data_IF_284343723933
#
_entry.id   IF_284343723933
#
_cell.length_a   1.000
_cell.length_b   1.000
_cell.length_c   1.000
_cell.angle_alpha   90.00
_cell.angle_beta   90.00
_cell.angle_gamma   90.00
#
_symmetry.space_group_name_H-M   'P 1'
#
loop_
_entity.id
_entity.type
_entity.pdbx_description
1 polymer ?
#
# COMPACT_ATOMS: atom_id res chain seq x y z
N UNK A 1 -35.25 -6.02 45.23
CA UNK A 1 -34.48 -6.86 44.59
C UNK A 1 -34.50 -6.46 42.73
N UNK A 2 -35.71 -5.97 42.36
CA UNK A 2 -36.20 -5.43 41.31
C UNK A 2 -34.88 -4.52 40.79
N UNK A 3 -34.58 -3.39 41.10
CA UNK A 3 -33.61 -2.54 41.10
C UNK A 3 -32.31 -2.57 40.42
N UNK A 4 -31.64 -3.72 41.14
CA UNK A 4 -30.61 -4.22 40.60
C UNK A 4 -30.42 -5.12 39.32
N UNK A 5 -31.44 -5.38 39.35
CA UNK A 5 -31.29 -6.43 38.16
C UNK A 5 -31.61 -5.73 36.98
N UNK A 6 -32.78 -4.70 37.20
CA UNK A 6 -32.93 -3.67 35.67
C UNK A 6 -31.82 -3.07 35.99
N UNK A 7 -31.04 -1.83 36.63
CA UNK A 7 -29.74 -1.41 36.33
C UNK A 7 -28.66 -2.67 35.78
N UNK A 8 -28.37 -4.14 35.61
CA UNK A 8 -27.86 -4.87 35.57
C UNK A 8 -28.52 -5.23 33.67
N UNK A 9 -29.18 -5.09 33.75
CA UNK A 9 -29.48 -5.34 32.15
C UNK A 9 -29.57 -3.92 31.29
N UNK A 10 -29.91 -3.09 31.90
CA UNK A 10 -29.42 -1.87 30.93
C UNK A 10 -27.92 -1.59 30.91
N UNK A 11 -26.90 -1.71 31.59
CA UNK A 11 -25.44 -1.65 31.63
C UNK A 11 -25.34 -2.77 30.40
N UNK A 12 -25.77 -3.54 30.19
CA UNK A 12 -25.44 -4.83 29.27
C UNK A 12 -26.13 -4.58 27.99
N UNK A 13 -27.53 -3.62 28.06
CA UNK A 13 -27.88 -3.65 26.93
C UNK A 13 -27.06 -2.47 26.27
N UNK A 14 -26.75 -1.56 27.11
CA UNK A 14 -25.66 -0.11 26.41
C UNK A 14 -24.10 -0.76 26.24
N UNK A 15 -23.90 -1.52 26.86
CA UNK A 15 -22.38 -1.82 26.27
C UNK A 15 -22.41 -2.78 24.83
N UNK A 16 -23.78 -3.80 24.80
CA UNK A 16 -23.87 -4.38 23.31
C UNK A 16 -23.62 -3.15 22.46
N UNK A 17 -24.56 -2.21 22.80
CA UNK A 17 -24.74 -0.77 21.75
C UNK A 17 -23.49 -0.38 21.15
N UNK A 18 -22.80 0.31 22.40
CA UNK A 18 -21.09 0.31 22.12
C UNK A 18 -20.72 -0.51 21.60
N UNK A 19 -20.16 -1.69 21.41
CA UNK A 19 -19.81 -2.33 20.68
C UNK A 19 -19.97 -2.89 19.62
N UNK A 20 -21.46 -2.50 19.13
CA UNK A 20 -21.83 -2.85 17.45
C UNK A 20 -21.15 -0.93 17.00
N UNK A 21 -21.51 -0.07 17.66
CA UNK A 21 -20.84 1.47 17.58
C UNK A 21 -19.03 1.41 16.76
N UNK A 22 -18.58 0.85 17.68
CA UNK A 22 -17.04 0.68 17.80
C UNK A 22 -16.61 -0.18 16.82
N UNK A 23 -17.55 -1.45 16.74
CA UNK A 23 -16.71 -2.52 15.25
C UNK A 23 -16.98 -1.42 14.24
N UNK A 24 -18.27 -0.70 13.88
CA UNK A 24 -19.25 -0.66 12.97
C UNK A 24 -17.79 0.56 12.05
N UNK A 25 -18.04 1.72 13.07
CA UNK A 25 -17.75 2.69 12.94
C UNK A 25 -15.61 2.27 12.72
N UNK A 26 -15.22 1.67 13.49
CA UNK A 26 -13.99 1.18 13.30
C UNK A 26 -13.85 0.36 11.60
N UNK A 27 -14.38 -0.90 11.40
CA UNK A 27 -14.43 -1.07 10.07
C UNK A 27 -14.69 -0.17 8.87
N UNK A 28 -16.12 1.03 9.30
CA UNK A 28 -15.83 1.88 8.50
C UNK A 28 -14.89 2.95 8.22
N UNK A 29 -14.39 3.31 9.07
CA UNK A 29 -13.11 3.79 9.47
C UNK A 29 -11.83 3.25 8.21
N UNK A 30 -11.87 2.04 8.31
CA UNK A 30 -10.61 1.12 8.03
C UNK A 30 -11.01 1.36 6.20
N UNK A 31 -12.48 1.06 5.77
CA UNK A 31 -12.69 1.33 5.14
C UNK A 31 -12.79 2.32 3.76
N UNK A 32 -12.82 3.43 4.64
CA UNK A 32 -12.84 4.83 4.04
C UNK A 32 -11.32 5.01 3.68
N UNK A 33 -10.23 5.00 4.94
CA UNK A 33 -8.81 5.01 5.16
C UNK A 33 -8.08 4.15 5.18
N UNK A 34 -7.97 3.43 3.70
CA UNK A 34 -7.47 2.18 3.90
C UNK A 34 -5.79 2.67 3.95
N UNK A 35 -4.99 2.23 4.72
CA UNK A 35 -4.06 2.59 5.56
C UNK A 35 -2.85 2.46 3.69
N UNK A 36 -2.89 3.42 3.29
CA UNK A 36 -1.86 3.46 2.01
C UNK A 36 -0.28 2.75 2.78
N UNK A 37 -0.39 1.29 2.02
CA UNK A 37 1.28 0.71 2.49
C UNK A 37 1.91 1.06 0.65
N UNK A 38 2.44 2.25 1.69
CA UNK A 38 3.18 2.87 0.97
C UNK A 38 2.81 3.70 -0.66
N UNK A 39 2.80 5.21 -0.68
CA UNK A 39 2.68 5.34 -2.06
C UNK A 39 3.94 5.05 -2.91
N UNK A 40 3.42 3.73 -3.94
CA UNK A 40 4.68 3.88 -4.56
C UNK A 40 4.28 5.04 -5.55
N UNK A 41 5.69 5.88 -5.79
CA UNK A 41 5.78 7.44 -7.00
C UNK A 41 4.93 7.00 -8.04
N UNK A 42 4.45 5.44 -8.44
CA UNK A 42 3.67 5.21 -9.55
C UNK A 42 2.06 4.77 -9.31
N UNK A 43 2.19 4.61 -8.00
CA UNK A 43 0.21 4.45 -7.79
C UNK A 43 -0.44 5.58 -8.64
N UNK A 44 -1.94 5.27 -8.75
CA UNK A 44 -2.61 5.94 -9.57
C UNK A 44 -2.87 7.18 -9.31
N UNK A 45 -3.02 7.38 -8.05
CA UNK A 45 -2.85 9.19 -7.28
C UNK A 45 -1.94 10.18 -7.89
N UNK A 46 -0.36 9.55 -8.39
CA UNK A 46 0.63 10.34 -9.36
C UNK A 46 0.13 10.83 -10.47
N UNK A 47 -1.08 10.65 -11.06
CA UNK A 47 -1.24 11.44 -12.17
C UNK A 47 -0.08 13.34 -12.92
N UNK A 48 0.52 13.33 -11.71
CA UNK A 48 1.20 14.35 -11.72
C UNK A 48 2.87 13.86 -12.08
N UNK A 49 2.85 12.71 -11.75
CA UNK A 49 4.84 12.37 -12.35
C UNK A 49 4.91 12.54 -13.75
N UNK A 50 4.12 11.67 -14.71
CA UNK A 50 4.48 11.89 -15.97
C UNK A 50 4.12 13.45 -16.96
N UNK A 51 3.25 14.20 -16.01
CA UNK A 51 2.47 15.86 -16.25
C UNK A 51 3.71 17.14 -16.18
N UNK A 52 5.16 16.57 -15.09
CA UNK A 52 6.27 17.50 -15.18
C UNK A 52 7.21 17.10 -15.85
N UNK A 53 7.18 16.38 -16.95
CA UNK A 53 7.91 16.02 -18.40
C UNK A 53 8.08 16.87 -19.13
N UNK A 54 7.02 17.58 -19.12
CA UNK A 54 6.43 18.04 -20.34
C UNK A 54 6.61 17.48 -21.95
N UNK A 55 6.14 16.18 -21.78
CA UNK A 55 5.91 15.43 -22.98
C UNK A 55 5.33 15.69 -24.22
N UNK A 56 6.02 15.50 -25.50
CA UNK A 56 5.39 15.61 -27.04
C UNK A 56 4.16 14.78 -26.98
N UNK A 57 2.94 15.04 -27.71
CA UNK A 57 1.88 14.19 -28.25
C UNK A 57 1.99 12.68 -28.46
N UNK A 58 3.30 12.56 -29.20
CA UNK A 58 3.88 11.47 -29.87
C UNK A 58 4.51 10.68 -28.55
N UNK A 59 5.17 11.29 -27.68
CA UNK A 59 5.59 10.49 -26.67
C UNK A 59 4.81 10.10 -25.70
N UNK A 60 3.57 10.84 -25.55
CA UNK A 60 2.44 10.79 -24.69
C UNK A 60 1.92 9.49 -25.08
N UNK A 61 1.50 9.37 -26.46
CA UNK A 61 0.54 7.86 -27.38
C UNK A 61 1.44 7.04 -26.69
N UNK A 62 3.26 6.61 -27.11
CA UNK A 62 3.94 5.58 -25.79
C UNK A 62 4.09 5.42 -25.09
N UNK A 63 4.04 6.57 -24.48
CA UNK A 63 4.31 6.33 -22.76
C UNK A 63 2.55 5.42 -21.76
N UNK A 64 1.64 6.30 -22.33
CA UNK A 64 0.61 6.23 -21.56
C UNK A 64 -0.20 4.82 -21.59
N UNK A 65 -0.03 3.88 -22.89
CA UNK A 65 0.14 2.27 -22.76
C UNK A 65 0.72 1.39 -21.75
N UNK A 66 2.45 1.76 -21.98
CA UNK A 66 3.33 1.31 -20.71
C UNK A 66 3.18 2.10 -19.32
N UNK A 67 2.52 3.18 -18.62
CA UNK A 67 2.01 3.56 -17.45
C UNK A 67 0.90 2.72 -17.27
N UNK A 68 -0.30 2.63 -18.22
CA UNK A 68 -1.55 1.99 -17.84
C UNK A 68 -1.05 0.31 -17.64
N UNK A 69 -0.54 -0.49 -18.29
CA UNK A 69 -0.21 -1.72 -17.91
C UNK A 69 0.76 -1.97 -16.94
N UNK A 70 1.85 -1.17 -16.49
CA UNK A 70 2.79 -0.85 -15.18
C UNK A 70 1.86 -1.04 -13.93
N UNK A 71 0.99 0.29 -14.15
CA UNK A 71 -0.09 0.43 -13.27
C UNK A 71 -1.10 -0.74 -12.74
N UNK A 72 -1.50 -1.44 -13.50
CA UNK A 72 -2.62 -2.83 -13.61
C UNK A 72 -1.80 -3.43 -12.74
N UNK A 73 -0.58 -3.86 -13.41
CA UNK A 73 0.32 -4.96 -12.80
C UNK A 73 0.86 -4.77 -11.25
N UNK A 74 0.78 -3.49 -10.97
CA UNK A 74 1.28 -3.40 -10.09
C UNK A 74 0.27 -3.42 -8.92
N UNK A 75 -0.74 -2.93 -9.01
CA UNK A 75 -2.30 -2.92 -8.58
C UNK A 75 -2.22 -4.49 -8.13
N UNK A 76 -2.22 -5.69 -8.81
CA UNK A 76 -1.92 -6.82 -8.98
C UNK A 76 -1.13 -7.34 -7.87
N UNK A 77 -0.31 -7.06 -7.91
CA UNK A 77 0.82 -7.33 -7.23
C UNK A 77 0.79 -6.97 -5.37
N UNK A 78 0.05 -5.60 -5.61
CA UNK A 78 -0.28 -5.21 -4.27
C UNK A 78 -1.28 -5.84 -2.87
N UNK A 79 -2.21 -6.08 -4.33
CA UNK A 79 -3.73 -7.06 -3.61
C UNK A 79 -3.17 -8.54 -2.98
N UNK A 80 -2.10 -9.27 -4.11
CA UNK A 80 -1.68 -10.57 -4.03
C UNK A 80 -0.65 -9.88 -2.86
N UNK A 81 -0.09 -9.12 -2.25
CA UNK A 81 0.82 -8.57 -0.73
C UNK A 81 -0.27 -8.60 0.47
N UNK A 82 -1.11 -7.76 -0.18
CA UNK A 82 -2.22 -7.97 1.34
C UNK A 82 -2.79 -8.92 1.35
N UNK A 83 -2.98 -10.17 0.43
CA UNK A 83 -3.53 -11.41 0.83
C UNK A 83 -2.17 -11.90 1.66
N UNK A 84 -1.84 -11.80 1.35
CA UNK A 84 -0.19 -12.91 2.22
C UNK A 84 -0.16 -12.19 3.63
N UNK A 85 -0.34 -11.01 4.07
CA UNK A 85 0.03 -10.48 4.94
C UNK A 85 -1.07 -10.42 5.96
N UNK A 86 -2.77 -10.62 5.13
CA UNK A 86 -3.63 -11.09 5.82
C UNK A 86 -3.47 -12.77 6.17
N UNK A 87 -3.29 -13.56 5.60
CA UNK A 87 -2.36 -14.96 5.72
C UNK A 87 -1.78 -15.14 6.87
N UNK A 88 -0.92 -14.25 6.59
CA UNK A 88 0.19 -14.19 7.62
C UNK A 88 -0.13 -13.54 9.30
N UNK A 89 -1.25 -12.58 9.48
CA UNK A 89 -2.13 -12.48 10.35
C UNK A 89 -2.50 -13.44 10.85
N UNK A 90 -3.41 -14.04 10.39
CA UNK A 90 -4.47 -15.48 10.33
C UNK A 90 -3.57 -16.83 10.83
N UNK A 91 -2.27 -17.04 10.86
CA UNK A 91 -1.23 -17.60 11.05
C UNK A 91 -0.79 -17.66 12.15
N UNK A 92 -0.40 -16.16 12.72
CA UNK A 92 -0.01 -15.72 13.86
C UNK A 92 -0.99 -15.45 14.94
N UNK A 93 -2.21 -15.21 14.75
CA UNK A 93 -3.55 -15.14 15.67
C UNK A 93 -4.24 -16.70 16.18
N UNK A 94 -2.97 -17.74 15.54
CA UNK A 94 -4.06 -19.21 15.57
C UNK A 94 -3.45 -19.96 17.41
N UNK A 95 -4.37 -20.67 17.79
CA UNK A 95 -4.16 -20.84 18.97
C UNK A 95 -2.71 -21.71 19.37
N UNK A 96 -2.74 -22.86 18.17
CA UNK A 96 -0.60 -23.29 18.10
C UNK A 96 -0.70 -22.43 16.13
N UNK A 97 0.55 -21.95 16.67
CA UNK A 97 1.65 -21.36 15.85
C UNK A 97 1.97 -22.06 14.75
N UNK A 98 2.36 -22.64 13.51
CA UNK A 98 3.45 -23.47 13.12
C UNK A 98 4.50 -22.20 12.35
N UNK A 99 5.34 -22.60 12.64
CA UNK A 99 6.36 -21.93 11.76
C UNK A 99 6.77 -22.19 10.31
N UNK A 100 6.52 -23.43 10.35
CA UNK A 100 6.81 -23.67 8.46
C UNK A 100 5.92 -23.19 7.50
N UNK A 101 4.66 -22.77 8.15
CA UNK A 101 3.73 -21.76 7.32
C UNK A 101 4.12 -20.47 7.02
N UNK A 102 4.29 -20.29 8.44
CA UNK A 102 4.91 -18.47 8.47
C UNK A 102 6.20 -18.58 7.45
N UNK A 103 6.73 -19.61 7.68
CA UNK A 103 8.20 -19.06 6.58
C UNK A 103 7.93 -19.64 5.50
N UNK A 104 7.01 -20.34 4.97
CA UNK A 104 6.25 -20.38 3.62
C UNK A 104 5.65 -19.13 2.94
N UNK A 105 4.49 -18.37 3.76
CA UNK A 105 4.29 -17.15 3.55
C UNK A 105 5.18 -15.97 3.75
N UNK A 106 6.40 -15.85 4.14
CA UNK A 106 7.46 -15.00 3.98
C UNK A 106 8.04 -15.21 2.83
N UNK A 107 8.02 -16.42 2.47
CA UNK A 107 8.54 -16.59 1.42
C UNK A 107 7.38 -15.78 -0.19
N UNK A 108 6.80 -16.42 -0.12
CA UNK A 108 5.61 -15.74 -0.80
C UNK A 108 5.68 -14.43 -0.97
N UNK A 109 5.75 -14.01 -0.13
CA UNK A 109 5.84 -12.47 0.22
C UNK A 109 7.09 -11.69 -0.18
N UNK A 110 8.39 -12.16 -0.03
CA UNK A 110 10.12 -11.58 -0.99
C UNK A 110 9.95 -11.81 -2.09
N UNK A 111 9.29 -13.26 -2.93
CA UNK A 111 8.50 -13.13 -4.31
C UNK A 111 7.30 -11.94 -4.79
N UNK A 112 6.88 -11.55 -4.88
CA UNK A 112 6.14 -10.34 -4.64
C UNK A 112 6.87 -9.50 -4.47
N UNK A 113 7.64 -8.94 -3.85
CA UNK A 113 8.28 -7.83 -3.50
C UNK A 113 9.65 -8.17 -4.71
N UNK A 114 10.26 -8.75 -4.68
CA UNK A 114 11.53 -9.30 -5.70
C UNK A 114 10.74 -9.10 -7.32
N UNK A 115 9.21 -9.23 -7.56
CA UNK A 115 8.40 -9.18 -8.80
C UNK A 115 8.11 -7.24 -9.31
N UNK A 116 7.48 -6.72 -7.82
CA UNK A 116 7.39 -5.54 -7.84
C UNK A 116 8.36 -4.72 -8.16
N UNK A 117 9.93 -5.33 -7.79
CA UNK A 117 10.96 -4.44 -8.31
C UNK A 117 11.34 -4.55 -9.57
N UNK A 118 11.62 -5.98 -9.74
CA UNK A 118 11.62 -5.67 -11.19
C UNK A 118 10.83 -5.04 -12.25
N UNK A 119 9.48 -4.94 -11.88
CA UNK A 119 8.49 -4.07 -12.68
C UNK A 119 8.76 -2.80 -12.66
N UNK A 120 9.26 -2.21 -11.59
CA UNK A 120 9.75 -0.73 -11.22
C UNK A 120 10.86 -0.23 -12.75
N UNK A 121 11.71 -1.56 -11.53
CA UNK A 121 13.10 -0.87 -13.04
C UNK A 121 13.04 -1.26 -14.46
N UNK A 122 12.00 -2.39 -14.80
CA UNK A 122 11.41 -2.21 -16.44
C UNK A 122 10.94 -1.22 -16.77
N UNK A 123 10.21 -0.88 -16.11
CA UNK A 123 9.33 0.44 -16.61
C UNK A 123 10.15 2.08 -16.33
N UNK A 124 10.72 1.91 -15.32
CA UNK A 124 11.66 3.01 -15.64
C UNK A 124 12.38 3.03 -17.25
N UNK A 125 13.52 1.67 -17.26
CA UNK A 125 13.90 1.55 -18.27
C UNK A 125 13.13 1.84 -19.65
N UNK A 126 11.87 1.34 -19.94
CA UNK A 126 10.97 1.85 -21.19
C UNK A 126 10.99 3.23 -21.08
N UNK A 127 10.70 4.01 -20.03
CA UNK A 127 10.10 5.34 -20.22
C UNK A 127 11.56 6.10 -20.71
N UNK A 128 12.62 5.84 -19.88
CA UNK A 128 13.76 6.34 -20.44
C UNK A 128 14.34 6.09 -21.98
N UNK A 129 13.78 5.34 -22.73
CA UNK A 129 14.32 4.94 -24.28
C UNK A 129 13.31 6.24 -25.29
N UNK A 130 12.11 6.33 -24.21
CA UNK A 130 11.12 7.61 -25.37
C UNK A 130 11.80 8.86 -24.85
N UNK A 131 12.29 9.75 -23.42
CA UNK A 131 12.18 10.49 -23.07
C UNK A 131 14.01 10.84 -23.63
N UNK A 132 13.88 12.11 -23.95
CA UNK A 132 15.04 13.52 -24.30
C UNK A 132 15.89 13.11 -23.29
N UNK A 133 17.35 13.72 -23.29
CA UNK A 133 18.57 13.77 -22.69
C UNK A 133 17.84 15.00 -21.34
N UNK A 134 17.16 15.90 -21.92
CA UNK A 134 16.88 16.81 -20.81
C UNK A 134 15.66 16.19 -20.07
N UNK A 135 14.75 15.75 -20.85
CA UNK A 135 13.42 15.01 -19.95
C UNK A 135 13.78 13.58 -19.08
N UNK A 136 14.69 13.36 -19.57
CA UNK A 136 15.63 12.04 -18.68
C UNK A 136 16.42 12.38 -17.17
N UNK A 137 16.53 13.84 -17.34
CA UNK A 137 17.48 14.11 -16.21
C UNK A 137 16.28 14.88 -15.31
N UNK A 138 15.20 15.22 -15.94
CA UNK A 138 14.16 15.54 -14.98
C UNK A 138 13.26 14.53 -14.56
N UNK A 139 13.17 13.73 -15.01
CA UNK A 139 12.65 12.27 -14.55
C UNK A 139 13.57 11.75 -13.64
N UNK A 140 14.62 11.33 -13.62
CA UNK A 140 15.60 11.29 -12.70
C UNK A 140 15.36 11.81 -11.17
N UNK A 141 15.65 13.01 -11.40
CA UNK A 141 15.47 14.28 -10.45
C UNK A 141 14.16 14.21 -9.21
N UNK A 142 12.57 13.83 -10.39
CA UNK A 142 11.98 13.33 -9.70
C UNK A 142 11.47 11.88 -9.15
N UNK A 143 12.21 11.18 -9.46
CA UNK A 143 12.44 9.88 -8.71
C UNK A 143 12.72 9.41 -7.45
N UNK A 144 14.13 10.40 -7.75
CA UNK A 144 15.01 10.55 -6.39
C UNK A 144 14.88 11.34 -5.38
N UNK A 145 13.61 12.41 -5.97
CA UNK A 145 12.97 12.82 -4.25
C UNK A 145 11.66 11.99 -3.60
N UNK A 146 11.24 11.11 -4.73
CA UNK A 146 10.06 10.52 -4.53
C UNK A 146 10.67 9.23 -3.78
N UNK A 147 12.05 8.68 -3.57
CA UNK A 147 12.57 7.30 -3.10
C UNK A 147 12.63 8.44 -1.67
N UNK A 148 13.68 9.36 -1.88
CA UNK A 148 13.91 9.88 -0.64
C UNK A 148 12.59 10.44 0.43
N UNK A 149 11.43 11.14 -0.15
CA UNK A 149 10.20 10.54 0.67
C UNK A 149 9.62 9.48 1.34
N UNK A 150 9.84 8.59 0.55
CA UNK A 150 9.44 7.16 1.38
C UNK A 150 10.25 6.84 2.38
N UNK A 151 11.68 6.79 1.93
CA UNK A 151 12.26 6.30 3.15
C UNK A 151 12.41 7.09 4.80
N UNK A 152 11.97 8.03 4.74
CA UNK A 152 11.35 9.52 5.79
C UNK A 152 9.84 8.67 6.15
N UNK A 153 9.34 7.25 5.66
CA UNK A 153 8.30 6.44 6.61
C UNK A 153 8.78 5.52 7.56
N UNK A 154 10.41 4.99 7.12
CA UNK A 154 11.45 4.64 8.10
C UNK A 154 11.74 4.93 9.63
N UNK A 155 11.75 6.38 8.76
CA UNK A 155 12.34 7.67 10.02
C UNK A 155 11.43 8.24 10.88
N UNK A 156 10.57 7.57 11.41
CA UNK A 156 9.55 8.58 12.48
C UNK A 156 10.56 8.84 13.49
N UNK A 157 10.56 9.78 14.60
CA UNK A 157 11.54 10.60 15.34
C UNK A 157 11.46 9.89 16.72
N UNK A 158 12.35 8.50 16.65
CA UNK A 158 13.08 8.15 17.57
C UNK A 158 14.81 8.14 18.24
N UNK A 159 14.80 9.26 17.42
CA UNK A 159 16.51 9.43 17.50
C UNK A 159 16.76 11.26 17.62
N UNK A 160 16.41 11.93 18.85
CA UNK A 160 17.14 12.83 19.37
C UNK A 160 18.00 12.47 20.62
N UNK A 161 19.04 12.72 20.70
CA UNK A 161 20.42 12.35 21.47
C UNK A 161 19.58 12.70 23.13
#
# INVERSE_FOLDING_TARGET
MRNKTLIGVLIFSVAINAAVLTSWGYQYYRIRHPVSSAACPFMPQTHHFYQQLDLSQPQRQQIDPLANKFHSRLAKLHTAMETQKNRLVRLLSAGQVNPKKIEQVRREMAGIQEKIQRDIIGHILQIREILTAEQQQRFFALLHQSLQQEHNWFASPGEAP
#
